data_IF_407006166188
#
_entry.id   IF_407006166188
#
_cell.length_a   1.000
_cell.length_b   1.000
_cell.length_c   1.000
_cell.angle_alpha   90.00
_cell.angle_beta   90.00
_cell.angle_gamma   90.00
#
_symmetry.space_group_name_H-M   'P 1'
#
loop_
_entity.id
_entity.type
_entity.pdbx_description
1 polymer ?
#
# COMPACT_ATOMS: atom_id res chain seq x y z
N UNK A 1 -13.71 -21.89 2.65
CA UNK A 1 -14.24 -20.86 1.88
C UNK A 1 -14.02 -21.30 0.29
N UNK A 2 -14.46 -21.14 -0.93
CA UNK A 2 -14.45 -21.98 -1.46
C UNK A 2 -14.04 -20.61 -2.91
N UNK A 3 -13.53 -19.77 -2.68
CA UNK A 3 -13.00 -18.44 -3.20
C UNK A 3 -12.19 -17.16 -2.49
N UNK A 4 -11.10 -18.09 -1.64
CA UNK A 4 -10.26 -17.42 -0.58
C UNK A 4 -10.87 -16.56 -0.06
N UNK A 5 -10.14 -15.00 0.40
CA UNK A 5 -10.54 -13.68 0.73
C UNK A 5 -10.16 -12.99 -0.37
N UNK A 6 -9.96 -13.08 -1.39
CA UNK A 6 -9.79 -12.00 -2.26
C UNK A 6 -11.55 -11.21 -2.66
N UNK A 7 -11.11 -9.93 -2.50
CA UNK A 7 -11.65 -8.26 -2.48
C UNK A 7 -11.51 -7.91 -3.89
N UNK A 8 -12.31 -7.50 -4.81
CA UNK A 8 -12.49 -6.81 -5.57
C UNK A 8 -12.88 -5.10 -4.96
N UNK A 9 -12.28 -3.93 -5.69
CA UNK A 9 -12.19 -2.80 -4.97
C UNK A 9 -12.33 -1.49 -6.03
N UNK A 10 -12.90 -0.75 -5.39
CA UNK A 10 -13.21 0.43 -6.65
C UNK A 10 -12.85 1.65 -5.76
N UNK A 11 -11.93 2.45 -6.52
CA UNK A 11 -12.39 4.13 -5.94
C UNK A 11 -11.75 5.09 -6.97
N UNK A 12 -13.27 5.65 -7.07
CA UNK A 12 -13.48 6.28 -8.11
C UNK A 12 -13.37 5.96 -9.29
N UNK A 13 -12.38 6.45 -10.21
CA UNK A 13 -11.72 5.49 -11.59
C UNK A 13 -11.40 4.21 -11.83
N UNK A 14 -10.60 3.99 -10.29
CA UNK A 14 -9.69 2.92 -10.04
C UNK A 14 -10.35 1.30 -9.45
N UNK A 15 -9.84 0.56 -10.44
CA UNK A 15 -9.63 -0.90 -9.41
C UNK A 15 -8.75 -1.51 -9.77
N UNK A 16 -8.91 -2.32 -8.46
CA UNK A 16 -7.91 -3.33 -7.76
C UNK A 16 -7.96 -4.18 -6.92
N UNK A 17 -7.52 -5.03 -6.28
CA UNK A 17 -7.93 -6.03 -5.58
C UNK A 17 -7.39 -6.34 -4.01
N UNK A 18 -7.82 -6.60 -3.17
CA UNK A 18 -7.24 -6.85 -1.89
C UNK A 18 -7.07 -8.61 -1.61
N UNK A 19 -6.15 -9.25 -1.52
CA UNK A 19 -6.17 -10.83 -0.88
C UNK A 19 -5.30 -11.26 -0.37
N UNK A 20 -5.56 -12.05 0.84
CA UNK A 20 -4.87 -13.00 1.82
C UNK A 20 -3.57 -13.48 1.35
N UNK A 21 -2.40 -14.02 1.67
CA UNK A 21 -1.62 -14.47 1.48
C UNK A 21 -2.21 -16.29 1.52
N UNK A 22 -2.11 -17.37 1.13
CA UNK A 22 -2.20 -18.69 0.95
C UNK A 22 -2.68 -19.19 2.56
N UNK A 23 -1.37 -19.19 3.35
CA UNK A 23 -1.09 -18.99 4.72
C UNK A 23 -1.95 -18.43 5.52
N UNK A 24 -2.72 -17.82 5.59
CA UNK A 24 -3.96 -17.17 6.21
C UNK A 24 -5.37 -17.87 5.58
N UNK A 25 -5.53 -18.10 4.48
CA UNK A 25 -6.96 -18.51 3.53
C UNK A 25 -7.31 -17.62 2.77
N UNK A 26 -6.45 -17.05 1.83
CA UNK A 26 -6.53 -16.11 0.02
C UNK A 26 -6.08 -16.98 -0.58
N UNK A 27 -6.17 -16.21 -1.68
CA UNK A 27 -4.96 -16.92 -2.65
C UNK A 27 -4.20 -16.45 -3.07
N UNK A 28 -3.42 -15.57 -2.70
CA UNK A 28 -2.24 -14.68 -2.79
C UNK A 28 -2.13 -14.05 -4.13
N UNK A 29 -3.18 -13.44 -4.81
CA UNK A 29 -3.13 -13.06 -6.09
C UNK A 29 -2.93 -11.88 -5.97
N UNK A 30 -3.32 -10.46 -5.11
CA UNK A 30 -3.32 -9.22 -4.60
C UNK A 30 -2.64 -8.83 -3.14
N UNK A 31 -2.03 -7.73 -3.16
CA UNK A 31 -1.46 -7.50 -2.06
C UNK A 31 -2.87 -7.34 -0.70
N UNK A 32 -2.04 -7.76 0.67
CA UNK A 32 -2.81 -7.77 1.75
C UNK A 32 -3.16 -6.40 2.07
N UNK A 33 -4.43 -6.62 2.69
CA UNK A 33 -4.96 -5.23 3.41
C UNK A 33 -3.37 -4.59 4.14
N UNK A 34 -2.88 -4.69 4.96
CA UNK A 34 -1.72 -4.80 5.74
C UNK A 34 -0.76 -3.91 4.74
N UNK A 35 -0.35 -4.53 3.69
CA UNK A 35 0.59 -4.33 2.64
C UNK A 35 -0.24 -2.73 1.81
N UNK A 36 -1.23 -3.17 1.76
CA UNK A 36 -2.06 -2.00 1.07
C UNK A 36 -1.80 -0.30 1.75
N UNK A 37 -2.17 -0.83 3.11
CA UNK A 37 -2.30 1.01 4.34
C UNK A 37 -0.79 0.72 4.07
N UNK A 38 0.45 -0.06 4.26
CA UNK A 38 1.77 0.43 4.17
C UNK A 38 2.67 1.42 2.67
N UNK A 39 1.68 0.70 1.96
CA UNK A 39 2.11 1.60 0.39
C UNK A 39 1.55 2.92 0.45
N UNK A 40 0.17 3.14 0.77
CA UNK A 40 -0.89 3.95 1.08
C UNK A 40 0.17 5.24 2.10
N UNK A 41 0.76 4.92 3.29
CA UNK A 41 1.37 5.31 4.18
C UNK A 41 2.84 5.80 3.28
N UNK A 42 3.50 5.12 2.50
CA UNK A 42 4.97 5.51 1.99
C UNK A 42 4.21 6.13 0.61
N UNK A 43 3.23 5.87 0.15
CA UNK A 43 3.03 6.89 -1.28
C UNK A 43 2.60 8.42 -0.75
N UNK A 44 1.95 8.77 0.82
CA UNK A 44 1.76 9.75 1.54
C UNK A 44 3.06 10.70 1.61
N UNK A 45 4.13 9.83 2.18
CA UNK A 45 5.14 10.49 2.75
C UNK A 45 5.93 10.79 1.37
N UNK A 46 6.19 10.01 0.39
CA UNK A 46 6.87 10.58 -0.84
C UNK A 46 6.11 11.79 -1.62
N UNK A 47 5.13 11.62 -1.42
CA UNK A 47 4.15 12.72 -2.08
C UNK A 47 4.38 14.05 -1.40
N UNK A 48 4.19 14.08 0.26
CA UNK A 48 4.92 14.97 1.08
C UNK A 48 5.81 15.41 0.41
N UNK A 49 6.68 15.16 0.73
CA UNK A 49 8.90 15.00 0.28
C UNK A 49 8.63 15.93 -0.90
N UNK A 50 7.98 15.47 -2.19
CA UNK A 50 7.94 16.29 -3.50
C UNK A 50 7.13 17.37 -3.39
N UNK A 51 6.03 17.73 -2.59
CA UNK A 51 5.46 19.10 -2.21
C UNK A 51 6.71 19.98 -1.58
N UNK A 52 7.34 19.81 -0.48
CA UNK A 52 7.77 20.68 -0.01
C UNK A 52 8.81 21.22 -0.49
N UNK A 53 9.65 19.87 -1.00
CA UNK A 53 10.80 20.52 -2.02
C UNK A 53 10.44 21.43 -3.08
N UNK A 54 8.97 21.46 -4.20
CA UNK A 54 8.84 22.29 -5.00
C UNK A 54 8.93 23.63 -3.88
N UNK A 55 8.08 23.79 -2.68
CA UNK A 55 7.95 24.83 -2.28
C UNK A 55 8.74 25.49 -1.42
N UNK A 56 10.10 25.15 -1.05
CA UNK A 56 11.32 24.98 -0.78
C UNK A 56 12.54 25.37 -1.68
N UNK A 57 12.15 25.56 -3.13
CA UNK A 57 13.03 25.57 -4.05
C UNK A 57 14.52 24.30 -4.16
N UNK A 58 13.81 23.35 -3.58
CA UNK A 58 15.00 22.70 -3.80
C UNK A 58 14.57 21.30 -4.87
N UNK A 59 15.94 21.17 -5.09
CA UNK A 59 16.08 19.84 -6.41
C UNK A 59 15.96 18.89 -6.01
N UNK A 60 15.16 17.93 -5.92
CA UNK A 60 14.41 16.45 -5.67
C UNK A 60 14.83 15.44 -7.42
N UNK A 61 15.91 14.75 -6.85
CA UNK A 61 16.18 13.65 -8.10
C UNK A 61 15.48 12.16 -7.99
N UNK A 62 14.99 12.46 -6.87
CA UNK A 62 13.98 10.73 -6.41
C UNK A 62 13.86 10.80 -4.98
N UNK A 63 13.00 9.93 -4.44
CA UNK A 63 12.25 9.81 -3.38
C UNK A 63 12.06 8.34 -3.65
N UNK A 64 12.67 7.32 -2.86
CA UNK A 64 12.38 5.89 -1.77
C UNK A 64 11.80 6.22 -0.47
N UNK A 65 10.74 5.66 -0.43
CA UNK A 65 10.13 5.59 1.06
C UNK A 65 10.10 3.78 1.66
N UNK A 66 10.80 3.36 2.30
CA UNK A 66 10.25 2.12 2.77
C UNK A 66 10.05 2.22 4.11
N UNK A 67 8.72 1.34 3.94
CA UNK A 67 7.45 1.22 5.02
C UNK A 67 7.62 -0.27 5.47
N UNK A 68 8.14 -0.80 7.03
CA UNK A 68 7.62 -1.84 8.00
C UNK A 68 6.99 -1.43 8.71
N UNK A 69 5.66 -2.33 9.20
CA UNK A 69 5.09 -2.49 10.60
C UNK A 69 5.37 -3.78 11.31
N UNK A 70 5.43 -3.61 12.92
CA UNK A 70 5.33 -4.68 13.10
C UNK A 70 3.96 -5.02 13.92
N UNK A 71 3.35 -6.33 13.63
CA UNK A 71 2.22 -6.42 13.97
C UNK A 71 1.95 -7.75 15.22
N UNK A 72 1.53 -6.97 16.09
CA UNK A 72 1.14 -7.77 17.78
C UNK A 72 -0.18 -8.65 17.12
N UNK A 73 0.43 -9.95 16.75
CA UNK A 73 -1.47 -10.60 16.99
C UNK A 73 -1.90 -11.32 17.87
N UNK A 74 -1.06 -11.15 19.23
CA UNK A 74 -1.40 -11.72 20.46
C UNK A 74 -1.38 -12.91 21.10
#
# INVERSE_FOLDING_TARGET
MAHGTRVELRAGAFEFAADEPMSVGGTGTAPNPVQMALAALGSCQAITYRYWAEELGLHLDGVTVTVEADFDTG
#
